data_IF_664826434451
#
_entry.id   IF_664826434451
#
_cell.length_a   1.000
_cell.length_b   1.000
_cell.length_c   1.000
_cell.angle_alpha   90.00
_cell.angle_beta   90.00
_cell.angle_gamma   90.00
#
_symmetry.space_group_name_H-M   'P 1'
#
loop_
_entity.id
_entity.type
_entity.pdbx_description
1 polymer ?
#
# COMPACT_ATOMS: atom_id res chain seq x y z
N UNK A 1 11.45 -10.51 -37.15
CA UNK A 1 10.27 -10.70 -35.69
C UNK A 1 11.84 -11.21 -34.63
N UNK A 2 11.31 -10.12 -34.01
CA UNK A 2 12.24 -9.70 -32.63
C UNK A 2 11.24 -10.56 -31.67
N UNK A 3 11.70 -11.07 -30.58
CA UNK A 3 11.06 -11.68 -29.11
C UNK A 3 11.08 -10.57 -28.79
N UNK A 4 10.34 -10.00 -27.98
CA UNK A 4 9.92 -9.08 -26.76
C UNK A 4 10.74 -9.99 -25.35
N UNK A 5 11.79 -9.41 -25.09
CA UNK A 5 12.68 -9.66 -24.15
C UNK A 5 12.09 -9.16 -22.59
N UNK A 6 11.63 -10.32 -22.10
CA UNK A 6 10.28 -9.97 -20.34
C UNK A 6 11.85 -9.89 -19.92
N UNK A 7 12.18 -8.72 -19.04
CA UNK A 7 13.06 -8.55 -18.06
C UNK A 7 12.93 -9.73 -16.90
N UNK A 8 13.76 -10.40 -16.31
CA UNK A 8 13.39 -11.37 -15.29
C UNK A 8 13.01 -10.64 -14.29
N UNK A 9 11.99 -10.75 -13.28
CA UNK A 9 10.94 -10.86 -12.08
C UNK A 9 11.61 -10.36 -11.00
N UNK A 10 11.89 -9.24 -11.02
CA UNK A 10 12.46 -8.23 -9.38
C UNK A 10 11.40 -9.13 -8.65
N UNK A 11 12.10 -10.24 -7.63
CA UNK A 11 11.36 -10.11 -6.52
C UNK A 11 11.43 -8.61 -5.73
N UNK A 12 9.82 -8.15 -5.63
CA UNK A 12 10.28 -6.98 -4.75
C UNK A 12 8.94 -6.77 -4.20
N UNK A 13 9.03 -5.68 -2.77
CA UNK A 13 8.22 -4.70 -2.65
C UNK A 13 7.14 -5.25 -1.30
N UNK A 14 6.12 -6.11 -2.02
CA UNK A 14 4.85 -6.24 -1.41
C UNK A 14 5.07 -7.11 -0.07
N UNK A 15 6.47 -8.11 -0.28
CA UNK A 15 6.61 -8.82 1.08
C UNK A 15 7.50 -8.51 2.19
N UNK A 16 7.89 -7.06 1.85
CA UNK A 16 8.91 -6.28 2.03
C UNK A 16 8.36 -5.17 3.10
N UNK A 17 6.93 -4.92 3.02
CA UNK A 17 6.15 -3.78 3.69
C UNK A 17 4.97 -5.19 4.73
N UNK A 18 4.62 -6.18 4.68
CA UNK A 18 4.08 -7.32 4.95
C UNK A 18 5.19 -7.53 6.18
N UNK A 19 6.26 -7.97 5.80
CA UNK A 19 7.35 -8.34 7.37
C UNK A 19 7.96 -6.91 8.17
N UNK A 20 7.60 -5.95 8.01
CA UNK A 20 7.96 -4.59 8.79
C UNK A 20 6.88 -4.17 9.79
N UNK A 21 5.47 -4.48 9.31
CA UNK A 21 4.58 -4.81 10.30
C UNK A 21 4.72 -6.20 11.25
N UNK A 22 5.47 -7.24 10.58
CA UNK A 22 5.32 -8.29 11.96
C UNK A 22 5.92 -8.63 12.75
N UNK A 23 7.44 -7.57 12.55
CA UNK A 23 8.67 -7.61 13.95
C UNK A 23 8.33 -7.03 14.60
N UNK A 24 7.16 -5.97 14.93
CA UNK A 24 6.90 -5.09 15.75
C UNK A 24 5.86 -5.38 16.78
N UNK A 25 5.10 -6.97 16.71
CA UNK A 25 4.05 -7.35 17.26
C UNK A 25 4.47 -8.63 18.24
N UNK A 26 5.73 -9.26 17.80
CA UNK A 26 6.40 -10.74 18.49
C UNK A 26 7.29 -10.42 19.22
N UNK A 27 6.83 -10.01 20.75
CA UNK A 27 7.35 -10.57 21.94
C UNK A 27 6.92 -11.39 22.56
N UNK A 28 8.21 -12.50 22.71
CA UNK A 28 8.24 -13.60 23.36
C UNK A 28 7.41 -14.69 23.38
N UNK A 29 7.63 -15.93 22.57
CA UNK A 29 7.37 -17.15 22.90
C UNK A 29 8.26 -18.31 21.91
N UNK A 30 9.24 -18.86 22.93
CA UNK A 30 10.47 -19.43 22.40
C UNK A 30 9.59 -20.75 21.32
N UNK A 31 10.84 -20.97 20.55
CA UNK A 31 11.00 -22.48 19.81
C UNK A 31 10.59 -22.42 18.17
N UNK A 32 11.39 -21.66 17.26
CA UNK A 32 11.55 -22.37 16.00
C UNK A 32 13.26 -22.17 15.89
N UNK A 33 13.73 -23.17 15.93
CA UNK A 33 15.46 -23.30 15.60
C UNK A 33 15.28 -24.67 14.14
N UNK A 34 16.12 -23.80 13.35
CA UNK A 34 16.33 -24.66 12.14
C UNK A 34 15.88 -24.47 10.72
N UNK A 35 16.58 -23.30 10.35
CA UNK A 35 16.93 -23.69 8.80
C UNK A 35 17.33 -21.94 7.98
N UNK A 36 17.67 -21.18 8.71
CA UNK A 36 18.12 -19.63 8.37
C UNK A 36 19.56 -19.48 8.93
N UNK A 37 20.44 -20.25 9.32
CA UNK A 37 21.51 -19.80 9.53
C UNK A 37 22.49 -19.91 8.48
N UNK A 38 22.40 -19.77 7.63
CA UNK A 38 23.18 -19.69 6.56
C UNK A 38 23.47 -18.52 5.64
N UNK A 39 22.56 -17.76 5.19
CA UNK A 39 22.65 -16.68 4.30
C UNK A 39 22.81 -15.45 5.65
N UNK A 40 22.92 -15.19 6.63
CA UNK A 40 23.25 -14.18 7.41
C UNK A 40 24.85 -13.84 8.19
N UNK A 41 25.44 -14.98 7.83
CA UNK A 41 26.54 -15.12 8.32
C UNK A 41 27.99 -14.27 6.85
N UNK A 42 27.21 -13.85 5.72
CA UNK A 42 28.31 -13.28 4.59
C UNK A 42 27.44 -11.72 4.79
N UNK A 43 26.54 -11.21 5.24
CA UNK A 43 25.92 -10.01 5.55
C UNK A 43 26.90 -9.64 6.53
N UNK A 44 27.31 -9.88 8.08
CA UNK A 44 27.74 -9.67 9.02
C UNK A 44 29.26 -8.92 8.56
N UNK A 45 30.23 -9.42 7.52
CA UNK A 45 31.26 -8.82 7.57
C UNK A 45 31.42 -7.67 6.83
N UNK A 46 30.59 -7.00 6.15
CA UNK A 46 30.06 -6.09 5.60
C UNK A 46 30.03 -4.75 6.70
N UNK A 47 29.05 -4.91 7.92
CA UNK A 47 29.08 -3.72 8.89
C UNK A 47 29.59 -3.31 9.97
N UNK A 48 31.27 -4.10 9.84
CA UNK A 48 31.94 -3.41 11.22
C UNK A 48 32.43 -1.75 11.22
N UNK A 49 31.78 -1.38 10.00
CA UNK A 49 31.80 0.34 9.84
C UNK A 49 31.02 1.00 10.69
N UNK A 50 29.59 0.29 10.54
CA UNK A 50 28.29 0.79 10.68
C UNK A 50 28.05 0.76 12.15
N UNK A 51 28.52 0.10 12.79
CA UNK A 51 28.33 -0.09 14.20
C UNK A 51 29.28 1.16 15.25
N UNK A 52 30.21 1.53 14.12
CA UNK A 52 31.15 2.85 14.95
C UNK A 52 30.89 3.75 14.88
N UNK A 53 29.94 3.93 13.66
CA UNK A 53 29.16 5.22 13.66
C UNK A 53 27.74 5.66 14.98
N UNK A 54 26.90 4.25 14.81
CA UNK A 54 26.11 4.37 15.42
C UNK A 54 26.38 4.42 17.24
N UNK A 55 27.72 3.93 17.59
CA UNK A 55 28.13 4.55 19.42
C UNK A 55 28.37 6.01 19.04
N UNK A 56 28.91 6.75 18.36
CA UNK A 56 29.23 8.07 17.82
C UNK A 56 27.86 8.87 18.48
N UNK A 57 26.95 8.49 17.49
CA UNK A 57 25.51 9.47 17.61
C UNK A 57 24.81 8.83 19.07
N UNK A 58 25.16 8.22 19.54
CA UNK A 58 24.88 8.76 20.99
C UNK A 58 25.23 8.57 21.79
N UNK A 59 27.09 8.64 21.94
CA UNK A 59 27.72 9.55 22.75
C UNK A 59 27.01 11.18 22.59
N UNK A 60 26.58 11.48 21.87
CA UNK A 60 26.23 13.03 21.55
C UNK A 60 24.79 13.48 22.16
N UNK A 61 23.94 12.56 21.83
CA UNK A 61 22.91 12.34 22.48
C UNK A 61 22.79 12.63 24.31
N UNK A 62 23.67 11.85 24.64
CA UNK A 62 23.80 11.86 26.01
C UNK A 62 24.26 12.69 26.57
N UNK A 63 24.90 13.52 26.24
CA UNK A 63 25.73 14.89 26.24
C UNK A 63 24.81 16.13 26.21
N UNK A 64 23.75 16.31 25.56
CA UNK A 64 22.42 16.90 25.53
C UNK A 64 21.58 17.06 26.56
N UNK A 65 21.73 16.48 27.03
CA UNK A 65 20.78 15.86 28.92
C UNK A 65 21.02 16.03 30.00
N UNK A 66 22.04 16.85 29.67
CA UNK A 66 22.63 16.99 31.38
C UNK A 66 22.97 18.94 31.92
N UNK A 67 22.03 19.49 31.00
CA UNK A 67 21.35 20.95 31.25
C UNK A 67 20.39 21.23 31.10
N UNK A 68 19.82 21.48 32.47
CA UNK A 68 18.37 22.09 32.52
C UNK A 68 17.86 21.20 33.34
N UNK A 69 17.88 21.81 34.79
CA UNK A 69 16.97 21.63 35.98
C UNK A 69 16.29 22.89 35.61
N UNK A 70 14.79 22.90 35.59
CA UNK A 70 14.21 24.20 35.72
C UNK A 70 12.44 23.72 36.06
N UNK A 71 11.83 24.04 37.24
CA UNK A 71 11.13 24.12 37.92
C UNK A 71 9.51 23.46 37.48
N UNK A 72 8.87 22.70 37.70
CA UNK A 72 7.21 22.61 37.08
C UNK A 72 5.96 23.39 36.98
N UNK A 73 6.22 24.06 35.97
CA UNK A 73 4.98 24.80 35.41
C UNK A 73 4.36 23.84 34.56
N UNK A 74 2.91 24.20 35.42
CA UNK A 74 1.47 23.85 35.35
C UNK A 74 1.26 23.48 33.37
N UNK A 75 1.08 22.01 33.20
CA UNK A 75 0.82 21.10 32.19
C UNK A 75 -0.41 22.03 31.67
N UNK A 76 -0.51 22.55 30.70
CA UNK A 76 -1.80 23.18 30.04
C UNK A 76 -1.72 21.83 28.77
N UNK A 77 -2.77 20.85 29.15
CA UNK A 77 -2.58 19.70 28.18
C UNK A 77 -2.42 19.87 26.89
N UNK A 78 -1.68 19.78 25.72
CA UNK A 78 -1.61 20.12 24.16
C UNK A 78 -1.59 18.21 23.86
N UNK A 79 -3.18 18.66 23.83
CA UNK A 79 -3.95 17.13 23.13
C UNK A 79 -3.07 16.34 21.92
N UNK A 80 -2.25 15.69 21.88
CA UNK A 80 -1.62 14.93 21.16
C UNK A 80 -2.01 14.86 19.59
N UNK A 81 -1.85 15.26 18.41
CA UNK A 81 -2.52 14.91 17.34
C UNK A 81 -2.95 13.72 16.86
N UNK A 82 -4.30 13.73 16.97
CA UNK A 82 -5.31 12.37 16.68
C UNK A 82 -4.13 12.01 15.03
N UNK A 83 -3.78 10.81 15.33
CA UNK A 83 -4.03 10.39 13.87
C UNK A 83 -5.08 9.70 12.81
N UNK A 84 -4.95 10.62 11.67
CA UNK A 84 -6.03 10.79 10.65
C UNK A 84 -6.11 12.40 10.27
N UNK A 85 -6.32 13.20 10.92
CA UNK A 85 -6.51 14.43 10.86
C UNK A 85 -5.19 15.04 9.71
N UNK A 86 -5.70 15.33 8.24
CA UNK A 86 -4.54 16.01 7.71
C UNK A 86 -4.15 17.51 8.47
N UNK A 87 -2.79 17.34 9.13
CA UNK A 87 -2.05 18.29 9.28
C UNK A 87 -2.49 19.85 7.94
N UNK A 88 -3.01 20.66 8.12
CA UNK A 88 -3.54 21.70 6.99
C UNK A 88 -1.97 22.02 7.56
N UNK A 89 -1.17 21.70 6.73
CA UNK A 89 0.44 22.06 6.21
C UNK A 89 -0.37 23.03 4.46
N UNK A 90 -0.16 24.38 4.19
CA UNK A 90 0.21 24.66 3.33
C UNK A 90 0.91 23.99 1.98
N UNK A 91 -0.19 23.12 1.06
CA UNK A 91 0.09 22.53 0.04
C UNK A 91 0.82 23.39 -0.59
N UNK A 92 2.14 23.49 -1.20
CA UNK A 92 2.60 24.32 -1.20
C UNK A 92 2.18 23.76 -3.15
N UNK A 93 2.04 24.74 -4.35
CA UNK A 93 1.70 24.31 -5.53
C UNK A 93 3.27 24.14 -6.38
N UNK A 94 3.41 23.19 -6.84
CA UNK A 94 4.81 23.43 -7.96
C UNK A 94 5.57 24.40 -9.05
N UNK A 95 5.95 24.71 -8.16
CA UNK A 95 6.48 26.00 -8.99
C UNK A 95 7.14 25.88 -10.09
N UNK A 96 6.55 27.33 -11.26
CA UNK A 96 7.80 27.10 -12.46
C UNK A 96 9.13 26.89 -12.26
N UNK A 97 9.57 27.58 -11.22
CA UNK A 97 11.24 27.29 -10.89
C UNK A 97 11.46 25.49 -11.24
N UNK A 98 10.43 24.50 -9.98
CA UNK A 98 10.72 23.84 -9.99
C UNK A 98 10.24 22.20 -10.88
N UNK A 99 9.45 23.31 -11.62
CA UNK A 99 9.23 22.20 -13.25
C UNK A 99 10.45 22.28 -13.97
N UNK A 100 10.75 23.30 -14.53
CA UNK A 100 12.12 24.07 -15.00
C UNK A 100 13.37 22.86 -14.45
N UNK A 101 13.70 22.95 -13.17
CA UNK A 101 14.29 21.82 -12.29
C UNK A 101 14.13 20.57 -12.70
N UNK A 102 13.14 20.30 -12.96
CA UNK A 102 12.72 18.60 -13.35
C UNK A 102 12.65 18.72 -14.64
N UNK A 103 12.49 19.41 -15.49
CA UNK A 103 12.83 19.61 -17.08
C UNK A 103 14.46 19.22 -17.18
N UNK A 104 15.67 20.20 -16.36
CA UNK A 104 16.98 19.61 -16.82
C UNK A 104 17.16 18.23 -16.56
N UNK A 105 16.16 17.68 -15.76
CA UNK A 105 16.50 16.43 -15.19
C UNK A 105 16.77 15.51 -16.49
N UNK A 106 17.81 14.21 -16.41
CA UNK A 106 16.79 12.73 -17.25
C UNK A 106 15.99 11.49 -16.77
N UNK A 107 15.35 11.41 -17.28
CA UNK A 107 13.96 10.77 -16.85
C UNK A 107 14.04 9.88 -15.67
N UNK A 108 15.27 9.09 -15.36
CA UNK A 108 15.54 8.49 -13.82
C UNK A 108 15.08 9.57 -12.44
N UNK A 109 15.86 11.03 -12.73
CA UNK A 109 15.51 12.03 -11.74
C UNK A 109 14.66 12.69 -11.66
N UNK A 110 14.13 12.86 -12.74
CA UNK A 110 12.66 13.30 -12.85
C UNK A 110 11.92 12.76 -11.99
N UNK A 111 11.35 11.02 -12.39
CA UNK A 111 10.41 10.17 -11.62
C UNK A 111 10.52 9.62 -10.04
N UNK A 112 12.14 9.96 -9.68
CA UNK A 112 11.94 10.10 -8.64
C UNK A 112 12.34 11.81 -7.72
N UNK A 113 12.29 12.66 -8.38
CA UNK A 113 12.36 14.27 -7.53
C UNK A 113 10.56 14.74 -7.89
N UNK A 114 9.80 13.97 -8.95
CA UNK A 114 8.25 14.25 -8.98
C UNK A 114 7.61 13.13 -7.51
N UNK A 115 8.17 11.88 -7.33
CA UNK A 115 7.37 11.48 -6.91
C UNK A 115 7.86 12.26 -5.50
N UNK A 116 8.56 12.19 -5.16
CA UNK A 116 9.13 13.06 -4.07
C UNK A 116 8.33 13.98 -3.93
N UNK A 117 7.94 14.90 -4.61
CA UNK A 117 7.57 15.87 -4.49
C UNK A 117 5.88 15.68 -4.20
N UNK A 118 5.81 14.38 -4.59
CA UNK A 118 3.63 14.15 -4.60
C UNK A 118 4.03 13.91 -3.45
N UNK A 119 4.84 12.68 -2.86
CA UNK A 119 4.69 12.31 -1.27
C UNK A 119 5.25 13.47 -0.37
N UNK A 120 5.54 14.53 -0.69
CA UNK A 120 5.17 15.16 0.17
C UNK A 120 4.19 16.80 -0.41
N UNK A 121 3.41 16.31 -1.10
CA UNK A 121 1.99 16.98 -1.15
C UNK A 121 1.63 18.17 -1.99
N UNK A 122 2.68 18.43 -2.73
CA UNK A 122 3.22 19.25 -3.89
C UNK A 122 1.87 19.29 -4.63
N UNK A 123 0.89 20.76 -5.27
CA UNK A 123 0.03 20.10 -6.05
C UNK A 123 0.41 20.01 -7.40
N UNK A 124 0.10 19.23 -8.23
CA UNK A 124 -0.14 19.43 -9.77
C UNK A 124 1.82 18.32 -9.92
N UNK A 125 2.15 17.35 -8.49
CA UNK A 125 3.58 16.88 -9.15
C UNK A 125 2.67 15.50 -9.31
N UNK A 126 1.51 14.61 -9.07
CA UNK A 126 0.97 13.79 -9.53
C UNK A 126 0.48 13.95 -11.68
N UNK A 127 0.17 14.79 -11.38
CA UNK A 127 -0.07 15.58 -13.15
C UNK A 127 0.88 15.67 -13.59
N UNK A 128 2.09 16.55 -13.52
CA UNK A 128 3.36 15.89 -13.61
C UNK A 128 4.01 14.50 -14.41
N UNK A 129 3.41 13.51 -12.95
CA UNK A 129 4.08 12.38 -13.17
C UNK A 129 3.12 11.56 -14.87
N UNK A 130 1.76 12.20 -14.38
CA UNK A 130 1.00 11.06 -15.38
C UNK A 130 1.23 12.02 -17.27
N UNK A 131 1.90 12.90 -16.96
CA UNK A 131 2.08 14.01 -18.26
C UNK A 131 3.62 13.09 -18.90
N UNK A 132 4.35 12.89 -17.89
CA UNK A 132 5.46 12.27 -18.47
C UNK A 132 6.05 10.60 -18.54
N UNK A 133 5.14 10.29 -17.82
CA UNK A 133 5.19 8.59 -17.88
C UNK A 133 5.27 7.90 -18.92
N UNK A 134 4.80 8.76 -19.77
CA UNK A 134 4.94 7.50 -20.83
C UNK A 134 6.18 7.95 -21.88
N UNK A 135 6.86 8.84 -21.78
CA UNK A 135 7.85 9.64 -22.66
C UNK A 135 9.52 8.20 -21.28
N UNK A 136 8.87 7.97 -20.25
CA UNK A 136 9.66 7.42 -19.23
C UNK A 136 10.05 6.01 -19.50
N UNK A 137 8.77 5.50 -20.11
CA UNK A 137 8.96 4.29 -20.41
C UNK A 137 9.99 3.63 -20.99
N UNK A 138 10.21 2.47 -20.49
CA UNK A 138 11.75 1.80 -21.12
C UNK A 138 13.10 3.10 -20.94
N UNK A 139 13.11 4.33 -20.09
CA UNK A 139 13.97 4.94 -19.83
C UNK A 139 14.35 4.76 -18.21
N UNK A 140 12.96 4.29 -17.32
CA UNK A 140 13.55 4.08 -16.35
C UNK A 140 13.54 2.94 -15.59
N UNK A 141 14.30 2.18 -14.79
CA UNK A 141 14.17 1.60 -14.31
C UNK A 141 13.99 1.29 -12.56
N UNK A 142 13.91 0.27 -11.95
CA UNK A 142 13.82 0.02 -10.36
C UNK A 142 15.35 0.31 -10.04
N UNK A 143 15.50 1.66 -9.08
CA UNK A 143 16.47 1.68 -8.63
C UNK A 143 16.00 1.72 -7.17
N UNK A 144 17.45 1.66 -5.60
CA UNK A 144 17.08 1.42 -4.31
C UNK A 144 15.99 3.00 -3.93
N UNK A 145 16.20 4.04 -4.63
CA UNK A 145 15.98 5.13 -4.02
C UNK A 145 14.50 5.13 -4.91
N UNK A 146 14.35 5.11 -6.07
CA UNK A 146 12.47 5.07 -6.66
C UNK A 146 11.97 3.71 -5.80
N UNK A 147 13.05 2.71 -5.43
CA UNK A 147 12.02 1.64 -4.36
C UNK A 147 11.30 1.91 -2.96
N UNK A 148 12.38 2.90 -2.46
CA UNK A 148 12.51 3.36 -1.21
C UNK A 148 11.24 4.47 -1.16
N UNK A 149 11.09 5.64 -2.65
CA UNK A 149 10.33 6.66 -2.94
C UNK A 149 8.62 5.74 -2.65
N UNK A 150 8.71 4.32 -3.79
CA UNK A 150 7.28 4.25 -4.08
C UNK A 150 6.98 3.80 -2.89
N UNK A 151 7.57 2.88 -2.01
CA UNK A 151 6.73 2.41 -0.59
C UNK A 151 6.58 3.46 0.65
N UNK A 152 6.92 4.71 0.42
CA UNK A 152 6.66 5.29 0.90
C UNK A 152 5.39 5.93 0.41
N UNK A 153 4.97 5.70 -0.61
CA UNK A 153 4.02 6.82 -1.27
C UNK A 153 2.94 5.60 -0.72
N UNK A 154 3.25 4.40 -1.12
CA UNK A 154 2.18 2.96 -1.32
C UNK A 154 1.69 3.06 0.31
N UNK A 155 2.57 3.66 1.06
CA UNK A 155 1.90 3.46 2.82
C UNK A 155 1.13 4.84 2.84
N UNK A 156 1.04 5.80 2.11
CA UNK A 156 0.51 7.13 2.45
C UNK A 156 -0.98 6.74 1.95
N UNK A 157 -1.76 8.28 2.93
CA UNK A 157 -2.88 7.67 2.29
C UNK A 157 -3.85 8.41 1.51
N UNK A 158 -2.99 8.84 0.58
CA UNK A 158 -3.34 9.95 -0.92
C UNK A 158 -3.17 8.44 -1.71
N UNK A 159 -4.42 8.49 -2.32
CA UNK A 159 -4.83 7.79 -3.67
C UNK A 159 -4.14 8.50 -4.95
N UNK A 160 -3.97 9.67 -5.08
CA UNK A 160 -3.47 10.04 -6.17
C UNK A 160 -2.18 10.06 -6.19
N UNK A 161 -1.22 9.73 -4.97
CA UNK A 161 0.37 9.25 -4.76
C UNK A 161 0.14 8.12 -5.21
N UNK A 162 -0.58 6.89 -4.33
CA UNK A 162 -0.78 5.73 -4.86
C UNK A 162 -0.88 5.38 -6.32
N UNK A 163 -1.71 6.10 -7.04
CA UNK A 163 -1.62 6.30 -8.22
C UNK A 163 -0.39 6.42 -8.99
N UNK A 164 -0.10 7.48 -8.82
CA UNK A 164 1.21 7.52 -9.49
C UNK A 164 2.47 6.71 -9.47
N UNK A 165 2.05 5.69 -8.34
CA UNK A 165 3.32 4.89 -7.96
C UNK A 165 2.84 3.72 -9.47
N UNK A 166 1.66 3.91 -9.70
CA UNK A 166 1.08 2.65 -10.45
C UNK A 166 1.94 3.22 -12.10
N UNK A 167 1.75 4.50 -12.31
CA UNK A 167 1.96 4.86 -13.54
C UNK A 167 3.37 5.11 -13.64
N UNK A 168 4.43 4.92 -12.71
CA UNK A 168 5.37 4.97 -12.73
C UNK A 168 5.81 3.63 -12.61
N UNK A 169 5.40 2.83 -11.73
CA UNK A 169 5.25 1.59 -11.99
C UNK A 169 5.42 0.75 -13.31
N UNK A 170 4.54 0.89 -13.92
CA UNK A 170 4.17 0.40 -15.48
C UNK A 170 5.25 0.67 -16.53
N UNK A 171 5.72 1.90 -16.12
CA UNK A 171 6.93 2.88 -17.27
C UNK A 171 8.25 1.93 -16.84
N UNK A 172 8.71 1.44 -15.17
CA UNK A 172 9.99 0.33 -15.13
C UNK A 172 9.38 -0.54 -15.92
N UNK A 173 8.29 -1.04 -15.87
CA UNK A 173 8.55 -2.30 -16.46
C UNK A 173 7.88 -2.43 -18.00
N UNK A 174 8.26 -1.43 -18.40
CA UNK A 174 7.93 -1.13 -20.20
C UNK A 174 6.28 -1.69 -20.47
N UNK A 175 5.54 -1.63 -19.68
CA UNK A 175 4.28 -1.83 -19.37
C UNK A 175 3.12 -0.86 -20.31
N UNK A 176 2.53 -0.60 -21.75
CA UNK A 176 1.81 0.58 -22.27
C UNK A 176 0.07 -0.07 -21.50
N UNK A 177 -0.07 1.34 -21.65
CA UNK A 177 -1.85 0.85 -21.08
C UNK A 177 -2.66 1.30 -21.48
N UNK A 178 -2.68 -0.30 -22.80
CA UNK A 178 -3.69 -0.43 -23.83
C UNK A 178 -4.36 -1.62 -23.88
N UNK A 179 -5.25 -1.95 -24.48
CA UNK A 179 -6.14 -3.17 -24.31
C UNK A 179 -5.47 -4.53 -25.09
N UNK A 180 -4.21 -4.30 -26.17
CA UNK A 180 -3.18 -5.52 -26.38
C UNK A 180 -2.24 -5.66 -25.76
N UNK A 181 -2.02 -4.54 -24.52
CA UNK A 181 -0.67 -4.89 -23.16
C UNK A 181 -1.30 -6.29 -21.91
N UNK A 182 -2.73 -5.32 -21.95
CA UNK A 182 -3.78 -6.36 -21.23
C UNK A 182 -3.87 -7.24 -21.16
N UNK A 183 -4.19 -7.68 -22.97
CA UNK A 183 -4.24 -9.09 -23.57
C UNK A 183 -3.38 -9.97 -23.19
N UNK A 184 -1.82 -9.21 -24.03
CA UNK A 184 -1.03 -10.13 -23.56
C UNK A 184 -0.68 -10.48 -22.28
N UNK A 185 -1.06 -9.99 -21.21
CA UNK A 185 -0.85 -10.52 -19.60
C UNK A 185 -1.82 -11.40 -19.82
N UNK A 186 -2.88 -11.11 -19.69
CA UNK A 186 -4.24 -12.13 -19.43
C UNK A 186 -3.80 -13.17 -20.27
N UNK A 187 -2.87 -13.34 -20.78
CA UNK A 187 -2.55 -15.21 -21.66
C UNK A 187 -1.03 -15.63 -21.02
N UNK A 188 -0.49 -15.02 -19.96
CA UNK A 188 0.86 -15.03 -19.65
C UNK A 188 0.80 -16.53 -18.80
N UNK A 189 -0.30 -17.05 -17.74
CA UNK A 189 -0.50 -17.93 -17.16
C UNK A 189 -0.43 -19.25 -17.68
N UNK A 190 -1.11 -18.69 -18.67
CA UNK A 190 -1.08 -20.35 -19.94
C UNK A 190 0.08 -20.44 -20.77
N UNK A 191 1.02 -19.39 -21.12
CA UNK A 191 2.21 -19.36 -21.94
C UNK A 191 3.74 -19.55 -21.54
N UNK A 192 3.68 -18.67 -20.63
CA UNK A 192 4.54 -18.68 -19.42
C UNK A 192 4.36 -19.10 -17.97
N UNK A 193 3.78 -20.08 -17.42
CA UNK A 193 3.39 -19.83 -15.82
C UNK A 193 4.42 -19.68 -14.81
N UNK A 194 5.78 -19.33 -14.92
CA UNK A 194 6.59 -19.03 -14.12
C UNK A 194 6.97 -16.87 -13.79
N UNK A 195 5.71 -16.21 -14.46
CA UNK A 195 5.64 -15.14 -14.97
C UNK A 195 3.92 -15.08 -13.98
N UNK A 196 3.42 -15.99 -14.18
CA UNK A 196 1.97 -15.82 -13.59
C UNK A 196 1.86 -14.47 -12.84
N UNK A 197 2.28 -14.65 -11.43
CA UNK A 197 2.44 -13.55 -10.56
C UNK A 197 2.96 -12.01 -10.47
N UNK A 198 3.94 -12.07 -12.01
CA UNK A 198 4.12 -10.60 -12.82
C UNK A 198 3.03 -9.80 -13.25
N UNK A 199 2.32 -11.00 -14.47
CA UNK A 199 0.98 -10.99 -15.07
C UNK A 199 0.06 -10.19 -14.24
N UNK A 200 -0.76 -10.93 -13.15
CA UNK A 200 -1.23 -10.75 -12.20
C UNK A 200 -1.36 -9.27 -11.77
N UNK A 201 -0.08 -8.84 -11.27
CA UNK A 201 0.13 -7.87 -10.58
C UNK A 201 0.26 -6.58 -11.64
N UNK A 202 0.47 -6.51 -12.75
CA UNK A 202 0.50 -5.51 -13.79
C UNK A 202 -1.07 -5.56 -14.16
N UNK A 203 -1.85 -6.36 -14.24
CA UNK A 203 -3.30 -6.66 -14.70
C UNK A 203 -3.88 -5.75 -13.71
N UNK A 204 -3.69 -5.84 -12.40
CA UNK A 204 -4.71 -4.76 -11.41
C UNK A 204 -4.16 -3.30 -11.21
N UNK A 205 -2.91 -2.92 -11.73
CA UNK A 205 -2.54 -1.91 -11.55
C UNK A 205 -3.22 -1.01 -13.21
N UNK A 206 -3.19 -2.38 -14.33
CA UNK A 206 -3.82 -1.84 -15.67
C UNK A 206 -4.96 -1.66 -15.21
N UNK A 207 -5.75 -2.05 -14.69
CA UNK A 207 -7.62 -1.42 -14.58
C UNK A 207 -7.67 -0.84 -13.67
N UNK A 208 -6.79 -0.12 -12.86
CA UNK A 208 -7.09 0.96 -11.62
C UNK A 208 -6.90 1.80 -12.93
N UNK A 209 -6.04 1.76 -13.21
CA UNK A 209 -5.49 2.94 -14.68
C UNK A 209 -7.06 3.22 -15.76
N UNK A 210 -8.12 2.37 -16.12
CA UNK A 210 -9.09 2.20 -16.69
C UNK A 210 -8.21 1.21 -17.88
N UNK A 211 -7.63 0.56 -17.80
CA UNK A 211 -7.59 -0.86 -19.17
C UNK A 211 -8.40 -2.05 -18.87
N UNK A 212 -9.32 -2.14 -19.74
CA UNK A 212 -10.21 -3.60 -19.32
C UNK A 212 -10.55 -3.48 -18.33
N UNK A 213 -11.12 -2.70 -17.26
CA UNK A 213 -11.26 -3.22 -15.87
C UNK A 213 -12.35 -3.92 -15.73
N UNK A 214 -13.00 -4.32 -16.08
CA UNK A 214 -14.20 -5.07 -15.95
C UNK A 214 -13.99 -6.86 -16.33
N UNK A 215 -13.34 -6.88 -17.67
CA UNK A 215 -13.11 -8.15 -17.86
C UNK A 215 -11.29 -8.85 -17.25
N UNK A 216 -10.42 -7.54 -16.83
CA UNK A 216 -9.27 -7.87 -15.75
C UNK A 216 -10.13 -8.41 -14.63
N UNK A 217 -10.66 -7.83 -13.74
CA UNK A 217 -11.33 -8.21 -12.90
C UNK A 217 -12.11 -9.34 -12.76
N UNK A 218 -12.76 -9.98 -13.86
CA UNK A 218 -13.27 -10.84 -14.12
C UNK A 218 -12.45 -12.34 -13.73
N UNK A 219 -11.11 -11.91 -14.60
CA UNK A 219 -10.55 -13.40 -14.79
C UNK A 219 -9.50 -12.80 -13.43
N UNK A 220 -8.98 -11.78 -12.49
CA UNK A 220 -8.72 -12.15 -11.12
C UNK A 220 -9.78 -12.86 -10.63
N UNK A 221 -11.27 -12.84 -10.52
CA UNK A 221 -12.16 -13.37 -9.79
C UNK A 221 -11.68 -14.91 -9.96
N UNK A 222 -11.35 -15.86 -11.08
CA UNK A 222 -11.05 -17.04 -11.31
C UNK A 222 -9.73 -17.33 -10.44
N UNK A 223 -8.80 -16.08 -10.91
CA UNK A 223 -7.38 -16.72 -10.59
C UNK A 223 -7.69 -16.44 -8.51
N UNK A 224 -8.37 -15.91 -8.05
CA UNK A 224 -8.80 -15.65 -6.22
C UNK A 224 -9.21 -17.09 -5.73
N UNK A 225 -9.92 -17.86 -6.46
CA UNK A 225 -9.78 -19.41 -6.23
C UNK A 225 -9.41 -20.49 -6.92
N UNK A 226 -8.33 -19.98 -7.05
CA UNK A 226 -6.94 -20.73 -7.52
C UNK A 226 -6.47 -21.78 -6.32
N UNK A 227 -6.21 -23.35 -6.87
CA UNK A 227 -5.51 -23.83 -5.74
C UNK A 227 -4.06 -23.37 -5.14
N UNK A 228 -3.64 -22.72 -6.13
CA UNK A 228 -1.91 -22.30 -6.07
C UNK A 228 -2.74 -20.63 -4.77
N UNK A 229 -1.98 -21.31 -3.35
CA UNK A 229 -1.92 -19.98 -2.82
C UNK A 229 -0.97 -18.62 -3.38
N UNK A 230 -0.09 -18.84 -3.83
CA UNK A 230 0.21 -17.30 -4.23
C UNK A 230 0.15 -17.09 -5.69
N UNK A 231 -0.96 -17.73 -6.70
CA UNK A 231 -1.80 -17.13 -7.25
C UNK A 231 -2.87 -16.22 -6.86
N UNK A 232 -3.65 -17.43 -5.99
CA UNK A 232 -4.92 -16.54 -5.23
C UNK A 232 -4.17 -15.42 -3.99
N UNK A 233 -3.01 -15.04 -3.95
CA UNK A 233 -2.26 -13.99 -3.10
C UNK A 233 -2.53 -12.58 -3.68
N UNK A 234 -1.87 -12.89 -4.87
CA UNK A 234 -1.57 -11.76 -6.10
C UNK A 234 -2.62 -11.63 -6.56
N UNK A 235 -3.94 -12.04 -6.67
CA UNK A 235 -5.10 -11.70 -7.55
C UNK A 235 -6.04 -11.51 -6.54
N UNK A 236 -6.08 -11.58 -5.17
CA UNK A 236 -6.73 -10.45 -4.60
C UNK A 236 -5.87 -9.72 -3.71
N UNK A 237 -4.84 -9.10 -4.16
CA UNK A 237 -4.12 -8.07 -4.37
C UNK A 237 -4.31 -7.27 -5.32
N UNK A 238 -4.37 -7.79 -6.34
CA UNK A 238 -4.64 -7.36 -7.73
C UNK A 238 -6.02 -6.84 -7.82
N UNK A 239 -6.99 -7.57 -6.99
CA UNK A 239 -8.81 -6.74 -6.93
C UNK A 239 -8.41 -5.71 -5.80
N UNK A 240 -7.44 -5.83 -5.00
CA UNK A 240 -7.47 -4.82 -4.00
C UNK A 240 -6.76 -3.32 -4.57
N UNK A 241 -6.08 -3.26 -5.78
CA UNK A 241 -5.52 -2.04 -6.57
C UNK A 241 -6.06 -1.96 -7.34
N UNK A 242 -7.12 -2.67 -8.24
CA UNK A 242 -8.26 -2.33 -8.60
C UNK A 242 -9.40 -0.86 -8.15
N UNK A 243 -9.59 -0.98 -6.77
CA UNK A 243 -10.23 -0.34 -5.85
C UNK A 243 -11.47 0.62 -6.59
N UNK A 244 -12.40 -0.14 -6.96
CA UNK A 244 -13.79 -0.23 -7.55
C UNK A 244 -14.74 -0.79 -6.51
N UNK A 245 -16.12 -0.05 -6.58
CA UNK A 245 -17.24 -0.35 -5.54
C UNK A 245 -17.20 -2.14 -5.39
N UNK A 246 -17.03 -2.57 -6.58
CA UNK A 246 -17.75 -3.84 -6.84
C UNK A 246 -16.54 -5.01 -6.40
N UNK A 247 -15.41 -4.31 -6.38
CA UNK A 247 -14.04 -5.06 -5.74
C UNK A 247 -14.21 -5.26 -4.20
N UNK A 248 -14.85 -4.74 -3.59
CA UNK A 248 -15.32 -4.85 -1.84
C UNK A 248 -16.05 -6.11 -1.76
N UNK A 249 -16.90 -7.04 -2.08
CA UNK A 249 -17.62 -8.09 -1.85
C UNK A 249 -16.26 -8.78 -2.30
N UNK A 250 -15.46 -9.18 -3.16
CA UNK A 250 -14.51 -10.22 -2.92
C UNK A 250 -13.55 -10.24 -2.49
N UNK A 251 -12.72 -8.92 -1.50
CA UNK A 251 -12.07 -8.45 -0.76
C UNK A 251 -12.75 -9.05 0.68
N UNK A 252 -14.10 -9.02 0.77
CA UNK A 252 -14.34 -9.34 2.30
C UNK A 252 -14.66 -11.22 2.11
N UNK A 253 -15.19 -11.56 1.28
CA UNK A 253 -14.81 -13.17 0.88
C UNK A 253 -13.75 -13.71 1.19
N UNK A 254 -12.72 -12.95 0.51
CA UNK A 254 -11.46 -13.60 0.83
C UNK A 254 -10.78 -13.48 1.99
N UNK A 255 -11.29 -12.03 3.09
CA UNK A 255 -10.55 -11.82 4.30
C UNK A 255 -11.45 -13.12 5.08
N UNK A 256 -13.23 -13.64 5.00
CA UNK A 256 -13.88 -14.66 5.78
C UNK A 256 -13.30 -15.54 5.69
N UNK A 257 -13.18 -16.46 4.14
CA UNK A 257 -13.38 -17.56 3.89
C UNK A 257 -12.12 -18.26 3.38
N UNK A 258 -10.65 -17.49 2.94
CA UNK A 258 -9.41 -18.05 2.27
C UNK A 258 -9.00 -18.76 3.19
N UNK A 259 -8.58 -19.98 2.66
CA UNK A 259 -8.22 -21.30 3.35
C UNK A 259 -6.95 -20.70 4.13
N UNK A 260 -5.61 -19.42 3.20
CA UNK A 260 -4.63 -18.89 3.44
C UNK A 260 -4.75 -17.92 4.66
N UNK A 261 -4.23 -18.08 5.63
CA UNK A 261 -3.98 -16.72 6.26
C UNK A 261 -3.01 -15.86 5.89
N UNK A 262 -2.45 -15.82 4.76
CA UNK A 262 -1.70 -14.75 3.86
C UNK A 262 -2.50 -13.69 3.40
N UNK A 263 -3.61 -14.63 2.32
CA UNK A 263 -4.39 -14.71 1.94
C UNK A 263 -5.53 -13.51 1.91
N UNK A 264 -5.78 -14.46 3.23
CA UNK A 264 -6.77 -13.37 4.15
C UNK A 264 -6.17 -12.22 4.74
N UNK A 265 -5.01 -12.13 5.64
CA UNK A 265 -4.74 -10.54 5.81
C UNK A 265 -3.69 -9.93 5.05
N UNK A 266 -3.14 -10.24 4.61
CA UNK A 266 -1.77 -9.59 3.34
C UNK A 266 -2.51 -9.29 2.41
N UNK A 267 -3.33 -9.76 1.68
CA UNK A 267 -4.18 -9.48 0.62
C UNK A 267 -5.08 -8.32 0.93
N UNK A 268 -6.43 -9.64 1.16
CA UNK A 268 -7.73 -9.02 1.26
C UNK A 268 -7.82 -8.22 2.33
N UNK A 269 -7.34 -8.68 3.41
CA UNK A 269 -7.55 -7.49 4.59
C UNK A 269 -6.73 -5.95 4.54
N UNK A 270 -5.62 -5.94 4.88
CA UNK A 270 -4.79 -5.02 3.82
C UNK A 270 -5.62 -4.22 2.99
N UNK A 271 -5.78 -4.97 1.92
CA UNK A 271 -6.98 -4.31 0.94
C UNK A 271 -7.77 -3.55 1.50
N UNK A 272 -8.72 -3.90 1.85
CA UNK A 272 -10.16 -3.07 2.54
C UNK A 272 -9.03 -2.37 3.89
N UNK A 273 -8.80 -2.45 4.86
CA UNK A 273 -7.71 -1.53 5.40
C UNK A 273 -7.44 -0.23 5.05
N UNK A 274 -6.59 -0.51 4.30
CA UNK A 274 -5.72 0.68 4.23
C UNK A 274 -4.61 0.42 3.16
N UNK A 275 -4.10 -0.61 2.21
CA UNK A 275 -3.08 -1.13 1.11
C UNK A 275 -3.66 -0.60 -0.18
N UNK A 276 -5.26 -1.16 -0.20
CA UNK A 276 -5.95 -0.96 -1.53
C UNK A 276 -5.85 0.46 -2.10
N UNK A 277 -6.34 0.13 -3.54
CA UNK A 277 -7.03 1.66 -3.90
C UNK A 277 -8.52 1.81 -3.73
N UNK A 278 -9.15 1.55 -2.76
CA UNK A 278 -10.34 1.86 -2.79
C UNK A 278 -10.40 3.01 -1.21
N UNK A 279 -11.16 4.01 -1.41
CA UNK A 279 -11.08 5.02 -1.09
C UNK A 279 -12.54 4.89 0.43
N UNK A 280 -12.35 5.44 1.34
CA UNK A 280 -12.72 5.34 2.85
C UNK A 280 -14.19 5.21 2.57
N UNK A 281 -15.00 5.79 1.98
CA UNK A 281 -16.53 5.58 1.56
C UNK A 281 -16.93 4.39 0.55
N UNK A 282 -15.82 4.31 -0.38
CA UNK A 282 -15.85 2.50 -0.77
C UNK A 282 -16.02 1.42 0.79
N UNK A 283 -14.33 1.82 1.29
CA UNK A 283 -14.68 0.72 2.30
C UNK A 283 -15.87 0.43 3.02
N UNK A 284 -16.42 1.65 3.87
CA UNK A 284 -17.46 1.15 4.63
C UNK A 284 -18.64 0.10 4.03
N UNK A 285 -18.65 0.36 2.51
CA UNK A 285 -19.29 -1.40 2.90
C UNK A 285 -18.93 -2.34 2.83
N UNK A 286 -17.63 -2.26 3.15
CA UNK A 286 -17.06 -3.98 3.68
C UNK A 286 -17.84 -3.86 5.35
N UNK A 287 -18.29 -2.83 6.08
CA UNK A 287 -18.09 -3.12 7.35
C UNK A 287 -19.15 -3.75 7.68
N UNK A 288 -20.61 -3.91 7.26
CA UNK A 288 -21.58 -5.32 7.53
C UNK A 288 -20.65 -6.99 7.41
N UNK A 289 -20.11 -7.10 6.59
CA UNK A 289 -19.46 -7.98 6.24
C UNK A 289 -18.51 -8.60 7.23
N UNK A 290 -17.53 -7.37 7.69
CA UNK A 290 -16.42 -7.43 8.85
C UNK A 290 -16.85 -7.95 10.11
N UNK A 291 -18.36 -7.07 10.32
CA UNK A 291 -19.13 -7.45 11.85
C UNK A 291 -19.77 -8.85 11.41
N UNK A 292 -20.13 -9.35 10.46
CA UNK A 292 -20.59 -10.93 10.50
C UNK A 292 -18.90 -11.56 10.60
N UNK A 293 -18.13 -11.64 9.50
CA UNK A 293 -17.24 -12.22 10.16
C UNK A 293 -16.03 -12.58 11.33
N UNK A 294 -16.24 -11.33 12.01
CA UNK A 294 -15.59 -11.46 13.40
C UNK A 294 -16.89 -11.84 14.04
N UNK A 295 -18.33 -12.14 14.07
CA UNK A 295 -18.95 -13.34 14.49
C UNK A 295 -18.90 -14.29 14.22
N UNK A 296 -18.03 -14.98 13.32
CA UNK A 296 -17.64 -16.48 13.20
C UNK A 296 -17.06 -16.98 14.12
N UNK A 297 -17.84 -17.59 15.36
CA UNK A 297 -16.91 -18.70 15.97
C UNK A 297 -16.19 -19.34 15.28
N UNK A 298 -16.03 -20.10 13.90
CA UNK A 298 -15.17 -20.74 13.59
C UNK A 298 -13.90 -20.31 12.84
N UNK A 299 -13.26 -19.04 12.88
CA UNK A 299 -12.48 -18.29 12.47
C UNK A 299 -11.47 -17.98 13.53
N UNK A 300 -9.89 -18.08 13.12
CA UNK A 300 -8.98 -18.47 13.75
C UNK A 300 -9.04 -16.62 14.66
N UNK A 301 -8.35 -16.36 16.03
CA UNK A 301 -8.37 -15.14 16.55
C UNK A 301 -7.16 -14.47 15.90
N UNK A 302 -6.48 -14.60 15.16
CA UNK A 302 -5.45 -13.75 14.82
C UNK A 302 -6.42 -12.83 13.79
N UNK A 303 -6.78 -13.82 12.44
CA UNK A 303 -8.20 -12.84 11.58
C UNK A 303 -9.23 -12.65 12.29
N UNK A 304 -9.27 -12.70 12.96
CA UNK A 304 -10.68 -11.80 14.13
C UNK A 304 -9.93 -10.84 14.90
N UNK A 305 -8.90 -11.08 14.95
CA UNK A 305 -8.56 -9.59 15.64
C UNK A 305 -8.21 -8.51 14.57
N UNK A 306 -7.51 -9.10 13.53
CA UNK A 306 -7.45 -8.21 11.62
C UNK A 306 -8.84 -7.67 11.88
N UNK A 307 -10.16 -8.59 11.89
CA UNK A 307 -10.73 -8.16 11.34
C UNK A 307 -11.88 -6.84 12.27
N UNK A 308 -11.73 -6.50 13.59
CA UNK A 308 -11.45 -5.41 14.11
C UNK A 308 -10.73 -4.28 14.31
N UNK A 309 -9.47 -4.71 13.89
CA UNK A 309 -8.29 -3.44 13.54
C UNK A 309 -8.98 -3.16 12.24
N UNK A 310 -9.30 -3.31 11.02
CA UNK A 310 -10.38 -3.39 9.86
C UNK A 310 -11.07 -2.32 10.03
N UNK A 311 -12.17 -2.87 10.69
CA UNK A 311 -13.01 -1.85 11.48
C UNK A 311 -12.88 -0.91 11.64
N UNK A 312 -12.06 -0.57 12.99
CA UNK A 312 -11.67 0.81 13.01
C UNK A 312 -10.52 1.59 12.59
N UNK A 313 -9.99 0.92 11.18
CA UNK A 313 -9.06 1.50 10.61
C UNK A 313 -10.06 2.60 9.65
N UNK A 314 -11.30 1.51 9.28
CA UNK A 314 -12.15 2.04 7.98
C UNK A 314 -13.06 3.25 8.49
N UNK A 315 -13.45 2.63 9.62
CA UNK A 315 -14.71 3.74 10.55
C UNK A 315 -14.39 5.11 11.41
N UNK A 316 -12.88 4.58 11.70
CA UNK A 316 -12.00 5.59 12.42
C UNK A 316 -13.26 5.57 14.17
N UNK A 317 -13.47 4.28 14.27
CA UNK A 317 -14.20 4.30 15.34
C UNK A 317 -13.34 3.17 16.59
N UNK A 318 -13.45 3.34 17.76
CA UNK A 318 -12.84 2.54 18.93
C UNK A 318 -13.45 1.64 19.85
N UNK A 319 -14.49 0.84 19.45
CA UNK A 319 -15.89 0.26 19.73
C UNK A 319 -15.30 -1.38 20.26
N UNK A 320 -13.69 -1.27 20.62
CA UNK A 320 -13.65 -2.75 21.54
C UNK A 320 -13.61 -4.25 20.39
N UNK A 321 -13.67 -4.90 21.19
CA UNK A 321 -13.64 -6.38 20.28
C UNK A 321 -14.76 -6.76 20.45
N UNK A 322 -15.52 -6.27 20.50
CA UNK A 322 -17.28 -7.34 20.91
C UNK A 322 -18.12 -6.69 19.33
N UNK A 323 -19.02 -7.29 18.43
CA UNK A 323 -19.35 -7.38 17.26
C UNK A 323 -21.05 -6.68 17.71
N UNK A 324 -21.55 -6.57 19.12
CA UNK A 324 -22.61 -5.74 19.35
C UNK A 324 -22.32 -4.49 19.41
N UNK A 325 -21.77 -3.80 20.23
CA UNK A 325 -21.46 -2.39 19.57
C UNK A 325 -21.37 -1.94 18.14
N UNK A 326 -20.32 -2.29 17.07
CA UNK A 326 -20.28 -2.51 16.04
C UNK A 326 -21.31 -2.33 15.34
N UNK A 327 -22.02 -3.24 15.56
CA UNK A 327 -23.36 -3.27 14.94
C UNK A 327 -24.43 -2.41 14.77
N UNK A 328 -24.68 -2.19 16.11
CA UNK A 328 -25.14 -0.78 16.68
C UNK A 328 -24.61 0.65 16.19
N UNK A 329 -23.34 0.66 16.76
CA UNK A 329 -22.92 2.08 15.63
C UNK A 329 -23.20 1.76 14.06
N UNK A 330 -22.86 1.03 13.72
CA UNK A 330 -23.31 0.67 11.99
C UNK A 330 -24.56 0.92 11.32
N UNK A 331 -25.67 0.43 12.42
CA UNK A 331 -26.87 0.86 12.44
C UNK A 331 -27.54 2.86 11.95
N UNK A 332 -26.87 3.30 13.20
CA UNK A 332 -26.90 4.03 13.32
C UNK A 332 -26.52 5.55 12.85
N UNK A 333 -25.10 4.67 12.28
CA UNK A 333 -24.45 6.02 11.91
C UNK A 333 -23.74 5.72 10.17
N UNK A 334 -23.71 4.35 9.84
CA UNK A 334 -23.38 3.87 8.77
C UNK A 334 -23.07 4.82 7.34
N UNK A 335 -24.75 5.09 7.31
CA UNK A 335 -25.07 5.95 6.14
C UNK A 335 -24.34 7.72 6.38
N UNK A 336 -24.75 7.88 7.33
CA UNK A 336 -24.27 9.09 7.75
C UNK A 336 -22.80 9.16 7.45
N UNK A 337 -21.78 8.17 8.11
CA UNK A 337 -20.58 8.66 7.91
C UNK A 337 -19.96 7.42 6.34
N UNK A 338 -20.41 7.16 5.50
CA UNK A 338 -20.19 6.87 4.47
C UNK A 338 -20.34 8.01 3.31
N UNK A 339 -21.51 9.11 3.68
CA UNK A 339 -21.94 10.09 2.70
C UNK A 339 -21.02 11.32 3.38
N UNK A 340 -20.69 11.55 4.47
CA UNK A 340 -19.26 12.49 4.98
C UNK A 340 -17.94 12.23 4.22
N UNK A 341 -17.66 11.01 4.28
CA UNK A 341 -16.69 10.55 3.58
C UNK A 341 -16.67 10.65 2.04
N UNK A 342 -17.69 10.43 1.62
CA UNK A 342 -17.86 11.02 0.14
C UNK A 342 -17.50 12.52 -0.23
N UNK A 343 -18.12 12.80 0.53
CA UNK A 343 -18.38 14.68 0.75
C UNK A 343 -16.77 15.20 0.28
N UNK A 344 -15.93 14.55 2.03
CA UNK A 344 -14.54 14.88 2.38
C UNK A 344 -13.56 14.27 0.92
N UNK A 345 -14.17 13.50 0.34
CA UNK A 345 -13.16 13.20 -1.15
C UNK A 345 -13.34 14.09 -2.06
N UNK A 346 -14.57 14.49 -2.27
CA UNK A 346 -15.11 15.34 -3.00
C UNK A 346 -14.28 16.79 -3.21
N UNK A 347 -14.24 17.31 -1.96
CA UNK A 347 -13.34 18.23 -1.47
C UNK A 347 -12.23 18.08 -1.62
N UNK A 348 -11.27 16.94 -1.81
CA UNK A 348 -10.01 16.74 -1.76
C UNK A 348 -9.91 16.23 -3.41
N UNK A 349 -10.64 16.07 -4.24
CA UNK A 349 -10.60 16.09 -5.46
C UNK A 349 -10.68 17.27 -6.53
N UNK A 350 -11.60 17.92 -6.02
CA UNK A 350 -11.83 19.63 -6.20
C UNK A 350 -10.54 20.37 -6.37
N UNK A 351 -9.76 20.40 -4.86
CA UNK A 351 -8.71 20.67 -4.71
C UNK A 351 -7.11 20.78 -5.94
N UNK A 352 -7.06 21.59 -7.26
CA UNK A 352 -6.43 21.42 -8.29
C UNK A 352 -4.52 21.35 -7.59
#
# INVERSE_FOLDING_TARGET
MLEPTIPPPMMTTSAVCIRLHFMASVGNSGNFRATYADVSIRSMRRNAYSLARLALACAFLLAALAVGQSQPGEIVGEKLPVPGRPVHGTTSQLSEVEREMVDGMGPQQQAERLLQYAISHHRGATDEIKARVKQWRGQIKQSDALTTLMDVALNGDDLRVRAAVFEIDLAVANIEKTSEEAEALLRVPETDPKYTEYSIWYLGRLANRGVEPERIHSQLRVWAHSENEQVRLRAVSAIADIGTDDTVPDLVEAFHHDASFHVRIDSAGCGLAHCGMLTRAQRMQAVPGLIEMVEDKKLDGETMKYGYRALREITDQKLGDDPGPWREWYAAHGAETTERFRQFQKIMEAQP
#
